data_IF_804497707665
#
_entry.id   IF_804497707665
#
_cell.length_a   1.000
_cell.length_b   1.000
_cell.length_c   1.000
_cell.angle_alpha   90.00
_cell.angle_beta   90.00
_cell.angle_gamma   90.00
#
_symmetry.space_group_name_H-M   'P 1'
#
loop_
_entity.id
_entity.type
_entity.pdbx_description
1 polymer ?
#
# COMPACT_ATOMS: atom_id res chain seq x y z
N UNK A 1 17.75 -2.47 -4.08
CA UNK A 1 17.39 -3.88 -3.62
C UNK A 1 16.59 -3.65 -2.55
N UNK A 2 15.23 -3.43 -2.23
CA UNK A 2 14.31 -2.86 -1.08
C UNK A 2 14.53 -4.14 -0.13
N UNK A 3 15.20 -4.22 0.49
CA UNK A 3 15.27 -5.76 1.84
C UNK A 3 13.80 -5.63 2.27
N UNK A 4 13.44 -6.77 1.86
CA UNK A 4 11.40 -6.68 2.68
C UNK A 4 11.95 -7.49 4.13
N UNK A 5 11.15 -6.46 4.53
CA UNK A 5 10.74 -6.34 6.28
C UNK A 5 9.61 -6.48 6.59
N UNK A 6 9.07 -6.78 7.55
CA UNK A 6 7.65 -7.06 7.87
C UNK A 6 7.17 -5.87 9.23
N UNK A 7 6.85 -4.92 9.22
CA UNK A 7 6.30 -3.57 10.09
C UNK A 7 5.23 -4.06 10.84
N UNK A 8 5.37 -3.77 11.77
CA UNK A 8 4.23 -4.29 12.82
C UNK A 8 4.01 -2.36 13.39
N UNK A 9 2.56 -2.36 13.39
CA UNK A 9 2.12 -1.29 14.13
C UNK A 9 0.75 -1.64 15.08
N UNK A 10 0.66 -0.87 16.33
CA UNK A 10 -0.34 -0.74 17.15
C UNK A 10 -1.87 -0.38 16.52
N UNK A 11 -2.62 -0.12 17.85
CA UNK A 11 -3.93 -0.03 17.28
C UNK A 11 -3.78 1.56 17.08
N UNK A 12 -2.94 2.66 17.28
CA UNK A 12 -3.00 3.59 17.52
C UNK A 12 -1.73 4.10 15.74
N UNK A 13 -1.91 3.05 15.38
CA UNK A 13 -0.69 3.23 13.75
C UNK A 13 0.91 3.33 14.16
N UNK A 14 1.16 3.42 15.23
CA UNK A 14 2.59 3.55 15.52
C UNK A 14 3.28 2.64 15.69
N UNK A 15 4.77 2.70 14.76
CA UNK A 15 5.83 1.41 14.57
C UNK A 15 6.18 1.22 15.48
N UNK A 16 5.59 -0.23 16.14
CA UNK A 16 6.29 -0.61 17.29
C UNK A 16 7.15 -1.67 17.46
N UNK A 17 7.38 -2.17 16.29
CA UNK A 17 8.54 -3.37 15.24
C UNK A 17 9.06 -3.80 14.20
N UNK A 18 9.76 -3.99 14.07
CA UNK A 18 10.41 -4.38 12.05
C UNK A 18 11.38 -6.13 12.58
N UNK A 19 11.20 -6.71 11.72
CA UNK A 19 11.80 -8.02 11.44
C UNK A 19 11.56 -8.21 9.98
N UNK A 20 12.70 -9.21 9.83
CA UNK A 20 12.80 -9.64 8.70
C UNK A 20 12.22 -10.96 7.74
N UNK A 21 11.71 -11.50 8.66
CA UNK A 21 10.96 -12.98 8.77
C UNK A 21 9.36 -12.61 8.84
N UNK A 22 8.26 -13.31 8.45
CA UNK A 22 6.78 -13.15 8.53
C UNK A 22 6.53 -13.92 9.74
N UNK A 23 7.24 -15.07 9.80
CA UNK A 23 7.26 -15.99 11.47
C UNK A 23 7.37 -15.40 12.27
N UNK A 24 8.48 -14.27 12.55
CA UNK A 24 8.52 -13.64 13.98
C UNK A 24 8.03 -12.77 14.13
N UNK A 25 7.96 -11.62 12.98
CA UNK A 25 6.52 -10.96 13.18
C UNK A 25 5.05 -11.68 13.58
N UNK A 26 4.44 -12.28 13.17
CA UNK A 26 3.36 -12.85 13.07
C UNK A 26 3.31 -13.73 14.31
N UNK A 27 4.39 -14.37 15.27
CA UNK A 27 4.20 -14.65 16.68
C UNK A 27 3.99 -13.78 17.76
N UNK A 28 5.29 -12.60 17.49
CA UNK A 28 4.87 -12.20 18.23
C UNK A 28 4.01 -10.70 18.11
N UNK A 29 3.41 -10.85 16.92
CA UNK A 29 1.92 -9.94 17.06
C UNK A 29 1.04 -10.27 17.70
N UNK A 30 1.06 -11.95 17.21
CA UNK A 30 -0.18 -12.33 18.07
C UNK A 30 -0.18 -12.68 20.19
N UNK A 31 1.57 -12.61 20.24
CA UNK A 31 1.55 -12.40 21.90
C UNK A 31 1.47 -11.21 22.17
N UNK A 32 1.65 -10.15 21.46
CA UNK A 32 1.11 -8.34 21.71
C UNK A 32 -0.37 -8.74 21.93
N UNK A 33 -1.38 -8.83 20.84
CA UNK A 33 -2.34 -8.58 21.20
C UNK A 33 -3.11 -9.45 21.88
N UNK A 34 -2.60 -10.39 22.59
CA UNK A 34 -3.41 -10.92 23.55
C UNK A 34 -2.98 -10.35 25.27
N UNK A 35 -2.38 -9.38 24.99
CA UNK A 35 -1.95 -8.54 26.45
C UNK A 35 -2.87 -7.39 26.69
N UNK A 36 -2.99 -7.62 27.84
CA UNK A 36 -4.96 -6.58 28.25
C UNK A 36 -4.43 -4.95 27.82
N UNK A 37 -3.17 -4.79 27.84
CA UNK A 37 -2.62 -3.35 28.18
C UNK A 37 -2.03 -3.42 26.30
N UNK A 38 -2.43 -4.15 25.48
CA UNK A 38 -1.93 -3.81 24.09
C UNK A 38 -3.26 -2.85 23.62
N UNK A 39 -2.41 -1.71 22.35
CA UNK A 39 -3.63 -1.12 21.66
C UNK A 39 -3.70 -1.75 20.67
N UNK A 40 -4.77 -2.34 20.01
CA UNK A 40 -5.81 -3.00 19.14
C UNK A 40 -5.82 -2.55 17.97
N UNK A 41 -6.04 -2.90 17.12
CA UNK A 41 -5.18 -4.21 16.47
C UNK A 41 -4.07 -3.85 16.33
N UNK A 42 -3.40 -5.03 16.13
CA UNK A 42 -1.86 -5.27 16.17
C UNK A 42 -1.98 -5.23 14.70
N UNK A 43 -1.19 -4.32 13.32
CA UNK A 43 -1.31 -4.34 12.45
C UNK A 43 0.21 -5.10 11.62
N UNK A 44 0.47 -6.22 10.64
CA UNK A 44 1.31 -6.41 10.65
C UNK A 44 1.57 -5.38 8.99
N UNK A 45 2.57 -5.14 8.52
CA UNK A 45 2.80 -4.11 6.97
C UNK A 45 3.98 -5.63 6.50
N UNK A 46 3.48 -6.02 4.85
CA UNK A 46 4.42 -5.90 3.96
C UNK A 46 4.06 -5.06 2.86
N UNK A 47 5.26 -4.28 3.05
CA UNK A 47 4.90 -3.31 1.78
C UNK A 47 5.23 -3.65 0.17
N UNK A 48 6.07 -4.64 0.45
CA UNK A 48 7.14 -5.26 -1.44
C UNK A 48 6.10 -6.32 -1.76
N UNK A 49 4.87 -7.05 -0.95
CA UNK A 49 3.71 -7.95 -1.65
C UNK A 49 2.43 -7.18 -1.22
N UNK A 50 2.38 -6.08 -0.62
CA UNK A 50 1.30 -5.19 -0.47
C UNK A 50 0.67 -5.84 0.15
N UNK A 51 0.60 -6.05 1.24
CA UNK A 51 -0.46 -7.25 2.83
C UNK A 51 -0.43 -6.61 3.81
N UNK A 52 -1.62 -6.47 4.30
CA UNK A 52 -1.59 -6.15 5.67
C UNK A 52 -2.26 -7.36 6.61
N UNK A 53 -1.70 -7.57 7.51
CA UNK A 53 -2.43 -8.96 8.59
C UNK A 53 -3.01 -7.90 9.80
N UNK A 54 -4.05 -8.12 10.20
CA UNK A 54 -4.73 -7.52 10.99
C UNK A 54 -5.06 -8.28 12.12
N UNK A 55 -4.77 -8.31 13.83
CA UNK A 55 -4.69 -9.11 14.28
C UNK A 55 -5.24 -8.79 15.77
N UNK A 56 -6.55 -9.24 16.13
CA UNK A 56 -7.09 -8.89 17.15
C UNK A 56 -6.60 -10.35 18.10
N UNK A 57 -7.54 -10.24 19.06
CA UNK A 57 -7.15 -11.32 20.26
C UNK A 57 -7.54 -12.33 19.58
N UNK A 58 -8.86 -12.93 19.18
CA UNK A 58 -9.22 -13.97 18.63
C UNK A 58 -9.48 -14.23 17.09
N UNK A 59 -8.64 -13.04 16.12
CA UNK A 59 -9.06 -13.40 14.63
C UNK A 59 -7.82 -12.73 14.07
N UNK A 60 -6.92 -13.09 13.16
CA UNK A 60 -6.48 -13.01 12.28
C UNK A 60 -6.78 -12.99 10.85
N UNK A 61 -6.48 -11.72 10.04
CA UNK A 61 -7.36 -11.39 8.93
C UNK A 61 -6.25 -10.86 8.26
N UNK A 62 -5.96 -11.49 6.84
CA UNK A 62 -5.29 -10.83 5.92
C UNK A 62 -5.92 -10.10 4.95
N UNK A 63 -5.55 -8.71 4.22
CA UNK A 63 -5.83 -7.78 3.31
C UNK A 63 -4.81 -7.81 2.33
N UNK A 64 -5.28 -8.01 1.12
CA UNK A 64 -3.87 -7.20 -0.12
C UNK A 64 -4.51 -6.18 -0.62
N UNK A 65 -3.31 -5.10 -0.65
CA UNK A 65 -3.76 -3.90 -1.47
C UNK A 65 -3.81 -4.48 -3.11
N UNK A 66 -4.83 -4.01 -3.50
CA UNK A 66 -4.98 -4.06 -5.16
C UNK A 66 -3.78 -3.18 -5.84
N UNK A 67 -3.16 -3.50 -6.53
CA UNK A 67 -2.42 -2.56 -7.52
C UNK A 67 -3.31 -1.66 -8.07
N UNK A 68 -2.85 -0.44 -8.03
CA UNK A 68 -3.36 0.40 -8.61
C UNK A 68 -3.52 0.34 -10.68
N UNK A 69 -4.09 -0.03 -10.94
CA UNK A 69 -4.10 -0.63 -12.36
C UNK A 69 -4.06 1.36 -12.91
N UNK A 70 -3.05 2.07 -13.68
CA UNK A 70 -3.24 2.73 -14.22
C UNK A 70 -4.08 2.51 -15.94
N UNK A 71 -5.05 2.39 -15.63
CA UNK A 71 -5.88 2.64 -17.33
C UNK A 71 -5.28 4.09 -18.51
N UNK A 72 -4.58 3.75 -18.84
CA UNK A 72 -3.96 4.68 -20.12
C UNK A 72 -4.87 3.94 -21.15
N UNK A 73 -5.46 5.23 -21.70
CA UNK A 73 -6.04 5.13 -23.22
C UNK A 73 -4.74 5.38 -24.01
N UNK A 74 -4.65 4.58 -24.91
CA UNK A 74 -4.43 5.26 -26.18
C UNK A 74 -5.08 5.85 -27.33
N UNK A 75 -5.41 6.96 -26.77
CA UNK A 75 -6.64 7.63 -27.96
C UNK A 75 -6.25 9.08 -27.75
N UNK A 76 -6.09 9.88 -28.42
CA UNK A 76 -6.01 10.96 -29.26
C UNK A 76 -6.27 12.36 -28.26
N UNK A 77 -4.80 12.53 -27.55
CA UNK A 77 -4.86 13.49 -27.02
C UNK A 77 -3.81 14.73 -27.87
N UNK A 78 -3.96 14.46 -29.04
CA UNK A 78 -3.15 14.87 -30.48
C UNK A 78 -3.66 15.59 -31.47
N UNK A 79 -5.47 16.03 -31.31
CA UNK A 79 -5.89 16.67 -32.24
C UNK A 79 -6.57 18.20 -32.26
N UNK A 80 -6.11 19.09 -31.47
CA UNK A 80 -6.24 20.12 -30.86
C UNK A 80 -5.13 21.10 -31.22
N UNK A 81 -4.03 20.42 -31.31
CA UNK A 81 -2.91 21.12 -31.65
C UNK A 81 -2.69 21.53 -33.18
N UNK A 82 -3.45 20.39 -34.45
CA UNK A 82 -3.12 20.81 -35.42
C UNK A 82 -4.01 21.97 -36.36
N UNK A 83 -5.00 22.06 -35.37
CA UNK A 83 -6.66 23.12 -35.90
C UNK A 83 -5.81 24.74 -36.08
N UNK A 84 -4.95 24.68 -34.84
CA UNK A 84 -4.48 26.11 -35.10
C UNK A 84 -3.64 26.72 -35.88
N UNK A 85 -2.84 25.59 -36.80
CA UNK A 85 -1.33 26.34 -37.50
C UNK A 85 -2.22 26.33 -39.00
N UNK A 86 -3.44 26.45 -39.41
CA UNK A 86 -3.95 26.57 -40.79
C UNK A 86 -4.57 27.77 -40.82
N UNK A 87 -4.97 28.69 -40.23
CA UNK A 87 -5.81 29.99 -39.93
C UNK A 87 -4.41 31.23 -40.07
N UNK A 88 -3.22 31.09 -40.26
CA UNK A 88 -2.18 32.63 -40.01
C UNK A 88 -1.48 32.18 -41.59
N UNK A 89 -1.84 31.53 -42.36
CA UNK A 89 -0.78 31.39 -43.38
C UNK A 89 -1.89 31.62 -45.27
N UNK A 90 -2.63 32.51 -45.00
CA UNK A 90 -3.10 33.17 -45.76
C UNK A 90 -3.55 34.52 -45.65
N UNK A 91 -3.31 35.55 -45.80
CA UNK A 91 -3.54 37.11 -46.24
C UNK A 91 -2.44 37.70 -46.80
N UNK A 92 -2.49 38.01 -48.32
CA UNK A 92 -1.54 38.89 -48.94
C UNK A 92 -2.26 40.23 -48.77
#
# INVERSE_FOLDING_TARGET
MTTRQFQVYDGDGELVATFPEWEAAHNWAHLRANEPVTSRPVQIEDRVERRTWTIEADRCRLTVWRRRVEYGYCGSGDLRHAANARKHARAS
#
